data_IF_805123871083
#
_entry.id   IF_805123871083
#
_cell.length_a   1.000
_cell.length_b   1.000
_cell.length_c   1.000
_cell.angle_alpha   90.00
_cell.angle_beta   90.00
_cell.angle_gamma   90.00
#
_symmetry.space_group_name_H-M   'P 1'
#
loop_
_entity.id
_entity.type
_entity.pdbx_description
1 polymer ?
#
# COMPACT_ATOMS: atom_id res chain seq x y z
N UNK A 1 7.47 1.78 -13.47
CA UNK A 1 7.45 0.24 -12.99
C UNK A 1 6.66 0.24 -11.76
N UNK A 2 5.73 -1.13 -12.12
CA UNK A 2 4.83 -1.60 -11.28
C UNK A 2 5.20 -2.77 -11.07
N UNK A 3 4.82 -3.40 -9.62
CA UNK A 3 4.99 -4.79 -8.65
C UNK A 3 3.40 -5.33 -8.65
N UNK A 4 3.37 -6.73 -8.33
CA UNK A 4 2.68 -7.20 -7.74
C UNK A 4 2.89 -7.41 -6.54
N UNK A 5 1.99 -6.91 -5.30
CA UNK A 5 2.01 -6.80 -3.74
C UNK A 5 1.00 -7.38 -3.42
N UNK A 6 0.90 -8.61 -2.18
CA UNK A 6 0.01 -9.31 -2.07
C UNK A 6 -0.85 -8.42 -0.73
N UNK A 7 -1.88 -8.27 -0.61
CA UNK A 7 -3.00 -7.95 0.20
C UNK A 7 -2.90 -8.40 1.99
N UNK A 8 -2.95 -10.02 1.62
CA UNK A 8 -2.41 -10.87 2.85
C UNK A 8 -1.15 -11.67 2.10
N UNK A 9 -0.10 -11.74 2.93
CA UNK A 9 1.28 -12.06 2.58
C UNK A 9 1.34 -13.07 2.52
N UNK A 10 1.61 -14.03 1.36
CA UNK A 10 1.76 -15.22 1.22
C UNK A 10 1.89 -16.35 1.93
N UNK A 11 3.02 -15.65 3.10
CA UNK A 11 3.67 -16.42 4.01
C UNK A 11 2.16 -16.91 4.89
N UNK A 12 1.54 -16.36 5.21
CA UNK A 12 0.33 -16.80 5.91
C UNK A 12 -0.84 -17.06 5.31
N UNK A 13 -1.46 -16.47 4.13
CA UNK A 13 -2.38 -16.97 2.95
C UNK A 13 -2.43 -18.33 2.62
N UNK A 14 -1.13 -18.65 2.41
CA UNK A 14 -0.98 -19.33 0.96
C UNK A 14 -1.68 -19.02 -0.53
N UNK A 15 -2.36 -17.84 -0.39
CA UNK A 15 -3.10 -17.21 -1.16
C UNK A 15 -2.46 -16.76 -2.58
N UNK A 16 -2.47 -17.12 -3.69
CA UNK A 16 -1.72 -16.77 -4.94
C UNK A 16 -2.84 -16.15 -5.95
N UNK A 17 -4.37 -16.33 -5.92
CA UNK A 17 -5.35 -15.50 -6.82
C UNK A 17 -5.12 -14.08 -7.05
N UNK A 18 -5.52 -13.57 -7.81
CA UNK A 18 -5.50 -12.38 -8.80
C UNK A 18 -6.22 -11.03 -7.39
N UNK A 19 -7.09 -11.45 -6.79
CA UNK A 19 -8.17 -11.12 -6.14
C UNK A 19 -7.04 -10.85 -4.78
N UNK A 20 -6.47 -11.20 -4.09
CA UNK A 20 -5.21 -11.00 -3.34
C UNK A 20 -4.21 -10.09 -3.87
N UNK A 21 -4.14 -9.69 -5.02
CA UNK A 21 -2.84 -8.50 -5.63
C UNK A 21 -3.39 -7.46 -5.97
N UNK A 22 -2.46 -6.09 -5.45
CA UNK A 22 -2.24 -4.97 -6.15
C UNK A 22 -1.47 -4.27 -7.02
N UNK A 23 -1.74 -3.91 -7.90
CA UNK A 23 -0.46 -3.16 -8.56
C UNK A 23 -0.16 -1.89 -8.18
N UNK A 24 1.50 -1.53 -7.77
CA UNK A 24 1.91 -0.96 -6.91
C UNK A 24 3.09 -0.41 -7.55
N UNK A 25 3.20 0.87 -7.60
CA UNK A 25 4.80 1.01 -7.84
C UNK A 25 5.81 0.21 -6.70
N UNK A 26 7.52 0.98 -6.96
CA UNK A 26 7.72 -0.19 -6.04
C UNK A 26 7.70 0.96 -4.26
N UNK A 27 8.23 1.95 -4.48
CA UNK A 27 7.98 3.12 -3.56
C UNK A 27 6.64 2.70 -2.69
N UNK A 28 5.50 2.96 -3.23
CA UNK A 28 3.81 2.48 -2.39
C UNK A 28 3.82 0.72 -2.24
N UNK A 29 4.74 -0.35 -2.96
CA UNK A 29 4.83 -1.69 -2.84
C UNK A 29 5.38 -1.81 -0.98
N UNK A 30 6.48 -1.05 -1.03
CA UNK A 30 7.32 -0.79 0.51
C UNK A 30 6.83 -0.35 1.31
N UNK A 31 5.75 0.50 0.92
CA UNK A 31 5.14 1.27 2.19
C UNK A 31 4.18 0.45 2.81
N UNK A 32 3.24 0.18 1.56
CA UNK A 32 2.33 -0.93 1.96
C UNK A 32 2.65 -2.01 3.43
N UNK A 33 3.63 -2.46 2.83
CA UNK A 33 4.01 -4.06 3.55
C UNK A 33 4.72 -3.20 4.97
N UNK A 34 4.86 -2.11 5.01
CA UNK A 34 5.58 -1.72 6.30
C UNK A 34 4.32 -1.20 7.36
N UNK A 35 3.25 -1.06 6.19
CA UNK A 35 2.06 -0.50 7.33
C UNK A 35 2.32 1.10 7.21
N UNK A 36 2.70 1.53 6.52
CA UNK A 36 2.69 3.31 5.68
C UNK A 36 1.44 3.39 5.68
N UNK A 37 1.30 2.70 4.58
CA UNK A 37 -0.67 2.44 3.54
C UNK A 37 -0.96 1.77 3.49
N UNK A 38 -2.53 1.53 3.94
CA UNK A 38 -3.70 1.02 3.28
C UNK A 38 -4.69 1.05 2.78
N UNK A 39 -5.16 -0.10 2.08
CA UNK A 39 -6.57 0.24 1.57
C UNK A 39 -7.76 0.34 2.20
N UNK A 40 -8.84 0.81 2.45
CA UNK A 40 -9.96 0.44 3.26
C UNK A 40 -11.26 -0.41 2.05
N UNK A 41 -11.96 -1.09 2.47
CA UNK A 41 -13.10 -1.74 2.15
C UNK A 41 -13.98 -0.65 1.20
N UNK A 42 -13.97 0.64 1.76
CA UNK A 42 -14.36 1.81 0.39
C UNK A 42 -13.67 2.11 -0.50
N UNK A 43 -12.35 1.20 -0.94
CA UNK A 43 -10.76 1.32 -1.95
C UNK A 43 -10.43 3.00 -1.91
N UNK A 44 -10.57 2.96 -0.23
CA UNK A 44 -10.21 4.31 -0.12
C UNK A 44 -8.51 4.54 0.94
N UNK A 45 -7.66 4.84 0.39
CA UNK A 45 -5.79 5.28 0.36
C UNK A 45 -5.74 5.67 2.16
N UNK A 46 -5.41 4.66 3.19
CA UNK A 46 -5.19 5.34 4.14
C UNK A 46 -4.05 5.25 4.54
N UNK A 47 -3.82 6.50 5.21
CA UNK A 47 -2.42 7.05 5.07
C UNK A 47 -1.86 6.58 6.81
N UNK A 48 -0.62 6.14 7.75
CA UNK A 48 -0.76 5.51 8.95
C UNK A 48 0.12 7.63 9.67
N UNK A 49 -0.95 7.82 10.90
CA UNK A 49 -0.50 8.25 11.43
C UNK A 49 0.65 8.58 12.08
N UNK A 50 1.16 7.76 11.89
CA UNK A 50 2.85 7.28 12.77
C UNK A 50 4.02 7.75 11.93
N UNK A 51 3.26 8.24 10.50
CA UNK A 51 4.39 8.26 9.19
C UNK A 51 4.62 9.95 9.17
N UNK A 52 5.96 10.16 9.26
CA UNK A 52 5.93 11.42 9.11
C UNK A 52 6.96 11.97 8.05
N UNK A 53 6.50 12.59 6.98
CA UNK A 53 7.24 13.32 5.62
C UNK A 53 7.06 14.44 5.56
N UNK A 54 7.70 14.84 4.86
CA UNK A 54 8.21 16.49 4.68
C UNK A 54 6.87 16.70 3.58
N UNK A 55 6.99 18.07 3.10
CA UNK A 55 6.06 18.87 1.82
C UNK A 55 6.10 18.91 0.34
N UNK A 56 6.28 17.67 -0.04
CA UNK A 56 6.61 17.85 -1.34
C UNK A 56 5.74 17.07 -2.48
N UNK A 57 5.69 17.63 -3.43
CA UNK A 57 4.80 17.20 -4.69
C UNK A 57 4.72 15.47 -4.54
N UNK A 58 5.84 14.64 -4.20
CA UNK A 58 6.18 13.70 -3.57
C UNK A 58 5.81 12.97 -2.42
N UNK A 59 4.87 13.37 -1.87
CA UNK A 59 4.35 13.30 -0.61
C UNK A 59 3.05 12.22 -0.54
N UNK A 60 3.30 10.85 0.49
CA UNK A 60 2.15 10.16 0.38
C UNK A 60 1.01 10.03 0.37
N UNK A 61 0.69 11.43 1.75
CA UNK A 61 -0.55 11.91 2.36
C UNK A 61 -1.60 12.44 1.49
N UNK A 62 -0.91 13.31 0.41
CA UNK A 62 -2.01 13.55 -1.10
C UNK A 62 -2.95 12.30 -1.81
N UNK A 63 -2.23 11.27 -1.61
CA UNK A 63 -3.23 10.02 -1.59
C UNK A 63 -4.28 9.77 -0.78
N UNK A 64 -4.52 10.19 0.69
CA UNK A 64 -5.51 9.62 1.56
C UNK A 64 -6.38 9.98 1.13
N UNK A 65 -7.80 9.60 1.10
CA UNK A 65 -8.85 9.78 1.16
C UNK A 65 -9.56 8.86 0.50
#
# INVERSE_FOLDING_TARGET
MVDACHIVPFSISYDDTITNGLALCPNLHRAFDRGLIAISDDYRVVVSDAFVEDESNYSIRQFAG
#
